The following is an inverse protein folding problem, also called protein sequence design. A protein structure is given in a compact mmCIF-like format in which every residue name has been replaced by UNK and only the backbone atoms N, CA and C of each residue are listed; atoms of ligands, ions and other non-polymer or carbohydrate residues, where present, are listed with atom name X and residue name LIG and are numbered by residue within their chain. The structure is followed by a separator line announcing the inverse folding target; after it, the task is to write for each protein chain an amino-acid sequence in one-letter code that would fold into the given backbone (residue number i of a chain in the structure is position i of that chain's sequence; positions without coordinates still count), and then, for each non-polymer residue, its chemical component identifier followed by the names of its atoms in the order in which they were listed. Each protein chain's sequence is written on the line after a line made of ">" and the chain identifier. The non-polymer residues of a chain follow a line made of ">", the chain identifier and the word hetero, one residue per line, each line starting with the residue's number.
data_IF_025323156432
#
_entry.id   IF_025323156432
#
_cell.length_a   1.000
_cell.length_b   1.000
_cell.length_c   1.000
_cell.angle_alpha   90.00
_cell.angle_beta   90.00
_cell.angle_gamma   90.00
#
_symmetry.space_group_name_H-M   'P 1'
#
loop_
_entity.id
_entity.type
_entity.pdbx_description
1 polymer ?
#
# COMPACT_ATOMS: atom_id res chain seq x y z
N UNK A 1 -0.90 5.11 14.65
CA UNK A 1 0.04 5.49 13.58
C UNK A 1 1.44 4.81 13.71
N UNK A 2 1.92 3.93 12.34
CA UNK A 2 2.90 3.05 12.70
C UNK A 2 4.15 3.65 13.29
N UNK A 3 4.66 4.03 13.94
CA UNK A 3 5.90 4.48 14.40
C UNK A 3 7.12 3.43 13.74
N UNK A 4 7.65 3.66 14.05
CA UNK A 4 9.87 2.91 13.34
C UNK A 4 9.44 2.19 14.52
N UNK A 5 10.05 0.84 13.54
CA UNK A 5 10.29 -0.39 14.50
C UNK A 5 11.02 0.02 16.03
N UNK A 6 9.91 -1.31 16.73
CA UNK A 6 10.38 -1.03 18.49
C UNK A 6 11.53 -1.06 18.23
N UNK A 7 12.72 -1.58 18.02
CA UNK A 7 14.13 -1.89 18.73
C UNK A 7 14.75 -0.41 17.68
N UNK A 8 14.28 0.28 16.89
CA UNK A 8 14.62 1.72 16.83
C UNK A 8 14.32 2.56 17.73
N UNK A 9 12.73 2.60 18.17
CA UNK A 9 12.05 3.56 19.29
C UNK A 9 13.40 3.18 20.48
N UNK A 10 13.37 1.77 20.97
CA UNK A 10 14.43 1.85 21.99
C UNK A 10 15.83 2.31 21.85
N UNK A 11 15.86 2.21 20.70
CA UNK A 11 17.61 2.59 20.13
C UNK A 11 17.43 4.36 20.70
N UNK A 12 16.80 4.31 19.59
CA UNK A 12 16.35 6.41 19.97
C UNK A 12 16.09 6.78 21.62
N UNK A 13 15.38 6.02 22.26
CA UNK A 13 15.18 6.35 23.94
C UNK A 13 16.61 6.19 24.57
N UNK A 14 17.25 4.95 24.41
CA UNK A 14 18.52 5.36 25.46
C UNK A 14 19.42 6.36 24.80
N UNK A 15 19.90 6.72 23.94
CA UNK A 15 20.40 7.58 23.13
C UNK A 15 19.90 9.02 23.81
N UNK A 16 18.84 9.18 23.95
CA UNK A 16 18.20 10.10 24.28
C UNK A 16 18.78 9.69 25.88
N UNK A 17 18.27 9.05 27.06
CA UNK A 17 19.24 9.07 28.12
C UNK A 17 20.16 9.15 28.26
N UNK A 18 21.18 8.74 27.35
CA UNK A 18 22.43 9.25 27.20
C UNK A 18 22.90 10.83 26.74
N UNK A 19 22.18 11.73 26.69
CA UNK A 19 22.46 12.45 26.29
C UNK A 19 22.63 14.16 27.18
N UNK A 20 23.51 14.61 27.04
CA UNK A 20 23.96 15.82 28.20
C UNK A 20 22.39 16.37 28.61
N UNK A 21 22.39 16.78 30.04
CA UNK A 21 21.11 17.65 30.69
C UNK A 21 21.07 19.09 29.77
N UNK A 22 22.13 20.03 29.79
CA UNK A 22 21.95 21.07 28.87
C UNK A 22 21.39 21.08 27.42
N UNK A 23 22.12 19.86 26.83
CA UNK A 23 21.59 19.99 25.05
C UNK A 23 20.04 19.76 25.19
N UNK A 24 19.47 18.55 26.38
CA UNK A 24 18.24 17.56 26.10
C UNK A 24 17.20 19.09 26.59
N UNK A 25 18.06 19.92 27.27
CA UNK A 25 16.93 21.08 27.62
C UNK A 25 17.11 22.34 26.69
N UNK A 26 18.36 22.41 26.19
CA UNK A 26 18.44 23.26 24.60
C UNK A 26 17.44 22.59 23.61
N UNK A 27 17.04 21.38 23.47
CA UNK A 27 16.58 20.63 22.52
C UNK A 27 15.32 20.59 22.90
N UNK A 28 14.85 20.04 23.88
CA UNK A 28 12.96 20.34 24.49
C UNK A 28 12.71 22.01 24.45
N UNK A 29 13.73 23.09 23.96
CA UNK A 29 13.05 24.72 24.15
C UNK A 29 13.06 24.58 22.50
N UNK A 30 13.54 24.27 21.59
CA UNK A 30 13.36 24.55 19.71
C UNK A 30 11.54 24.49 19.90
N UNK A 31 11.36 25.85 19.04
CA UNK A 31 9.78 25.20 18.85
C UNK A 31 9.64 25.97 17.56
N UNK A 32 10.78 25.54 16.70
CA UNK A 32 10.54 25.70 15.08
C UNK A 32 11.44 24.25 14.31
N UNK A 33 10.93 23.85 13.97
CA UNK A 33 10.73 22.40 13.32
C UNK A 33 11.97 22.41 12.64
N UNK A 34 12.44 23.57 11.58
CA UNK A 34 13.87 23.54 10.92
C UNK A 34 14.97 23.32 12.03
N UNK A 35 14.79 24.18 13.18
CA UNK A 35 15.89 24.20 14.16
C UNK A 35 15.65 22.55 14.88
N UNK A 36 14.41 22.05 15.25
CA UNK A 36 14.65 20.80 16.12
C UNK A 36 15.49 20.08 14.72
N UNK A 37 14.92 19.60 13.60
CA UNK A 37 15.53 18.82 12.67
C UNK A 37 16.94 19.57 12.59
N UNK A 38 17.87 20.27 12.78
CA UNK A 38 18.99 20.71 12.79
C UNK A 38 19.77 20.41 14.02
N UNK A 39 19.02 20.39 15.06
CA UNK A 39 19.61 19.70 16.34
C UNK A 39 20.03 18.40 16.12
N UNK A 40 18.86 17.47 15.83
CA UNK A 40 18.39 16.24 15.52
C UNK A 40 19.56 15.62 14.51
N UNK A 41 19.93 16.46 13.22
CA UNK A 41 20.88 16.19 12.49
C UNK A 41 22.29 16.23 13.15
N UNK A 42 22.67 17.57 13.83
CA UNK A 42 24.05 17.83 14.75
C UNK A 42 24.10 16.45 15.58
N UNK A 43 23.10 15.47 16.09
CA UNK A 43 23.24 14.26 17.22
C UNK A 43 23.02 13.39 16.08
N UNK A 44 23.03 12.79 15.03
CA UNK A 44 22.84 11.76 14.34
C UNK A 44 24.22 11.34 13.43
N UNK A 45 24.56 10.32 13.75
CA UNK A 45 25.90 9.98 13.65
C UNK A 45 26.16 8.93 13.02
N UNK A 46 27.42 7.97 12.40
CA UNK A 46 27.17 6.63 11.06
C UNK A 46 26.89 5.19 12.10
N UNK A 47 26.89 5.22 13.94
CA UNK A 47 26.46 4.39 14.16
C UNK A 47 25.43 4.39 14.56
N UNK A 48 23.94 5.58 14.20
CA UNK A 48 23.26 5.43 14.02
C UNK A 48 22.27 4.81 12.71
N UNK A 49 23.06 4.98 11.69
CA UNK A 49 22.92 5.06 10.49
C UNK A 49 23.06 3.38 10.13
N UNK A 50 23.85 2.64 10.76
CA UNK A 50 24.37 1.68 10.84
C UNK A 50 23.35 0.90 11.46
N UNK A 51 22.71 1.29 12.74
CA UNK A 51 21.87 0.45 13.11
C UNK A 51 20.28 0.59 12.28
N UNK A 52 19.96 1.59 11.62
CA UNK A 52 18.75 1.35 10.92
C UNK A 52 19.53 0.84 9.73
N UNK A 53 20.31 0.17 8.98
CA UNK A 53 20.79 -0.50 7.64
C UNK A 53 20.86 -1.71 8.24
N UNK A 54 21.27 -2.27 9.90
CA UNK A 54 20.81 -3.58 10.33
C UNK A 54 19.86 -3.82 10.40
N UNK A 55 18.82 -3.03 10.96
CA UNK A 55 17.49 -3.37 11.22
C UNK A 55 16.68 -3.84 10.17
N UNK A 56 17.20 -2.79 8.52
CA UNK A 56 16.03 -2.93 7.83
C UNK A 56 16.47 -4.11 6.59
N UNK A 57 17.60 -4.78 6.97
CA UNK A 57 17.79 -6.19 6.51
C UNK A 57 16.64 -7.12 6.66
N UNK A 58 16.09 -7.12 8.16
CA UNK A 58 14.68 -7.45 8.22
C UNK A 58 13.54 -7.37 7.76
N UNK A 59 13.32 -6.36 6.98
CA UNK A 59 12.21 -5.99 6.46
C UNK A 59 12.89 -5.35 4.75
N UNK A 60 13.19 -6.44 4.57
CA UNK A 60 13.67 -6.73 2.80
C UNK A 60 12.56 -6.98 2.19
N UNK A 61 13.02 -5.77 0.86
CA UNK A 61 11.50 -6.27 -0.16
C UNK A 61 12.21 -6.19 -1.41
N UNK A 62 12.83 -7.25 -1.12
CA UNK A 62 13.89 -8.10 -2.82
C UNK A 62 12.96 -8.90 -2.85
N UNK A 63 13.53 -9.38 -4.45
CA UNK A 63 13.26 -10.52 -4.96
C UNK A 63 13.54 -11.46 -4.36
N UNK A 64 13.26 -12.71 -4.09
CA UNK A 64 13.53 -14.02 -3.36
C UNK A 64 12.69 -15.29 -4.02
N UNK A 65 13.31 -16.03 -4.57
CA UNK A 65 12.71 -17.33 -5.23
C UNK A 65 12.65 -18.66 -4.03
N UNK A 66 13.18 -18.24 -2.75
CA UNK A 66 13.01 -19.00 -1.95
C UNK A 66 11.80 -19.20 -1.29
N UNK A 67 11.58 -17.32 -1.01
CA UNK A 67 10.11 -16.96 -0.72
C UNK A 67 9.07 -17.40 -1.56
N UNK A 68 9.44 -17.00 -3.22
CA UNK A 68 8.26 -17.40 -3.77
C UNK A 68 7.96 -18.66 -3.81
N UNK A 69 8.75 -19.78 -3.30
CA UNK A 69 8.64 -20.92 -3.41
C UNK A 69 7.97 -21.16 -1.85
N UNK A 70 8.34 -20.60 -1.02
CA UNK A 70 7.56 -20.72 0.00
C UNK A 70 6.36 -19.90 0.11
N UNK A 71 5.59 -19.10 -0.44
CA UNK A 71 4.34 -18.88 -0.55
C UNK A 71 3.26 -19.57 -1.26
N UNK A 72 4.24 -20.53 -2.71
CA UNK A 72 3.16 -21.40 -3.32
C UNK A 72 2.72 -22.51 -2.50
N UNK A 73 3.94 -23.33 -1.57
CA UNK A 73 3.38 -24.46 -1.14
C UNK A 73 2.34 -23.86 0.29
N UNK A 74 2.86 -22.50 0.82
CA UNK A 74 1.50 -22.42 1.68
C UNK A 74 0.27 -22.04 0.82
N UNK A 75 0.16 -21.51 -0.68
CA UNK A 75 -1.34 -21.36 -1.14
C UNK A 75 -1.55 -22.97 -1.87
N UNK A 76 -0.70 -23.80 -1.42
CA UNK A 76 -1.15 -25.11 -1.95
C UNK A 76 -1.78 -25.91 -0.78
N UNK A 77 -1.25 -25.80 0.45
CA UNK A 77 -1.54 -25.87 1.58
C UNK A 77 -3.39 -25.18 2.15
N UNK A 78 -3.11 -23.79 1.61
CA UNK A 78 -4.60 -23.09 1.77
C UNK A 78 -5.82 -23.81 0.64
N UNK A 79 -4.84 -24.18 -0.68
CA UNK A 79 -5.90 -24.61 -1.76
C UNK A 79 -6.55 -26.39 -1.29
N UNK A 80 -5.73 -26.62 -0.22
CA UNK A 80 -6.11 -28.00 0.07
C UNK A 80 -7.44 -27.77 1.11
N UNK A 81 -7.14 -27.18 2.20
CA UNK A 81 -8.29 -26.44 2.66
C UNK A 81 -9.36 -26.06 2.36
N UNK A 82 -9.57 -26.09 0.73
CA UNK A 82 -10.56 -25.39 0.38
C UNK A 82 -10.48 -23.68 0.49
N UNK A 83 -9.44 -23.11 1.72
CA UNK A 83 -9.69 -21.21 1.55
C UNK A 83 -8.97 -20.64 0.53
N UNK A 84 -9.62 -20.99 -0.73
CA UNK A 84 -9.34 -20.21 -2.16
C UNK A 84 -8.72 -18.78 -2.00
N UNK A 85 -9.26 -18.22 -1.46
CA UNK A 85 -9.24 -16.58 -1.31
C UNK A 85 -7.42 -16.57 -0.53
N UNK A 86 -7.30 -17.37 0.55
CA UNK A 86 -6.00 -17.69 1.35
C UNK A 86 -5.01 -18.02 0.28
N UNK A 87 -5.46 -18.95 -0.58
CA UNK A 87 -4.60 -19.77 -1.50
C UNK A 87 -4.40 -18.56 -2.51
N UNK A 88 -5.31 -17.83 -3.10
CA UNK A 88 -4.77 -16.67 -4.27
C UNK A 88 -4.07 -15.67 -4.06
N UNK A 89 -4.00 -15.13 -2.32
CA UNK A 89 -3.44 -14.17 -1.64
C UNK A 89 -1.97 -14.73 -1.65
N UNK A 90 -1.89 -16.02 -1.12
CA UNK A 90 -0.55 -16.91 -1.29
C UNK A 90 0.26 -17.09 -2.52
N UNK A 91 -0.22 -17.44 -3.34
CA UNK A 91 0.38 -17.02 -5.13
C UNK A 91 0.62 -16.31 -5.15
N UNK A 92 -0.47 -14.78 -5.17
CA UNK A 92 -0.33 -13.79 -5.55
C UNK A 92 1.54 -13.22 -5.08
N UNK A 93 1.55 -13.20 -3.74
CA UNK A 93 2.96 -13.03 -2.53
C UNK A 93 4.01 -13.64 -3.37
N UNK A 94 3.96 -15.66 -3.90
CA UNK A 94 4.71 -15.64 -4.90
C UNK A 94 5.61 -15.21 -6.03
N UNK A 95 4.67 -14.33 -6.58
CA UNK A 95 4.43 -13.64 -8.04
C UNK A 95 5.10 -12.25 -7.47
N UNK A 96 4.75 -12.10 -6.22
CA UNK A 96 5.44 -10.69 -6.03
C UNK A 96 6.96 -11.01 -5.69
N UNK A 97 7.36 -12.14 -4.95
CA UNK A 97 8.75 -12.28 -4.52
C UNK A 97 9.50 -13.13 -6.26
N UNK A 98 8.69 -14.08 -6.80
CA UNK A 98 9.55 -14.23 -7.93
C UNK A 98 10.99 -13.19 -8.64
N UNK A 99 11.92 -13.84 -8.55
CA UNK A 99 13.03 -12.97 -9.68
C UNK A 99 12.22 -13.20 -10.88
N UNK A 100 12.30 -12.52 -12.43
CA UNK A 100 12.14 -13.15 -13.76
C UNK A 100 12.40 -14.54 -13.83
N UNK A 101 12.34 -15.61 -13.12
CA UNK A 101 12.30 -16.90 -13.26
C UNK A 101 10.89 -17.13 -13.89
N UNK A 102 11.34 -17.80 -15.02
CA UNK A 102 10.02 -18.42 -15.92
C UNK A 102 9.36 -19.49 -15.15
N UNK A 103 9.87 -20.46 -14.52
CA UNK A 103 9.61 -21.49 -14.22
C UNK A 103 8.71 -20.89 -12.85
N UNK A 104 9.37 -20.34 -11.80
CA UNK A 104 8.67 -20.10 -10.68
C UNK A 104 7.10 -19.39 -10.97
N UNK A 105 7.19 -18.75 -11.90
CA UNK A 105 6.40 -17.49 -12.30
C UNK A 105 5.03 -18.28 -12.66
N UNK A 106 5.57 -18.94 -13.66
CA UNK A 106 4.24 -20.01 -14.68
C UNK A 106 3.78 -20.75 -13.57
N UNK A 107 4.64 -21.71 -12.80
CA UNK A 107 3.39 -22.43 -11.23
C UNK A 107 2.90 -21.38 -10.36
N UNK A 108 3.37 -20.28 -10.13
CA UNK A 108 1.67 -19.40 -9.40
C UNK A 108 0.99 -18.82 -9.72
N UNK A 109 1.45 -18.19 -11.24
CA UNK A 109 0.40 -18.30 -12.17
C UNK A 109 -0.87 -19.35 -12.66
N UNK A 110 -0.30 -20.58 -12.79
CA UNK A 110 -1.06 -21.79 -12.76
C UNK A 110 -1.73 -22.16 -11.50
N UNK A 111 -1.32 -22.07 -10.41
CA UNK A 111 -1.87 -22.06 -9.24
C UNK A 111 -2.69 -21.24 -8.77
N UNK A 112 -2.40 -19.78 -8.99
CA UNK A 112 -3.66 -18.89 -8.49
C UNK A 112 -4.76 -19.23 -10.05
N UNK A 113 -4.64 -19.49 -10.83
CA UNK A 113 -5.49 -19.41 -11.27
C UNK A 113 -6.79 -20.71 -11.16
N UNK A 114 -5.95 -21.78 -10.76
CA UNK A 114 -7.35 -22.95 -9.79
C UNK A 114 -7.78 -22.18 -9.06
N UNK A 115 -6.89 -21.26 -8.08
CA UNK A 115 -7.78 -20.90 -7.01
C UNK A 115 -8.92 -19.70 -7.25
N UNK A 116 -8.39 -19.08 -8.54
CA UNK A 116 -9.89 -18.01 -9.00
C UNK A 116 -10.42 -18.24 -9.50
N UNK A 117 -10.74 -20.02 -10.43
CA UNK A 117 -11.33 -20.57 -10.90
C UNK A 117 -12.69 -21.32 -9.93
N UNK A 118 -12.43 -21.44 -9.05
CA UNK A 118 -12.69 -22.11 -7.35
C UNK A 118 -13.86 -20.91 -7.10
N UNK A 119 -13.02 -19.47 -7.13
CA UNK A 119 -13.60 -18.09 -6.40
C UNK A 119 -14.93 -18.25 -7.87
N UNK A 120 -14.49 -18.50 -8.76
CA UNK A 120 -15.89 -18.05 -10.18
C UNK A 120 -15.80 -16.42 -10.81
N UNK A 121 -13.92 -16.59 -10.10
CA UNK A 121 -13.84 -15.51 -10.99
C UNK A 121 -12.51 -15.99 -12.05
N UNK A 122 -13.82 -15.84 -13.00
CA UNK A 122 -13.33 -17.02 -14.86
C UNK A 122 -12.44 -16.18 -15.45
N UNK A 123 -12.57 -14.33 -15.60
CA UNK A 123 -11.97 -13.84 -16.43
C UNK A 123 -10.27 -13.38 -15.96
N UNK A 124 -10.28 -13.10 -14.71
CA UNK A 124 -8.87 -13.26 -14.12
C UNK A 124 -8.12 -14.48 -14.01
N UNK A 125 -8.74 -15.75 -13.84
CA UNK A 125 -8.05 -17.07 -13.63
C UNK A 125 -7.88 -17.60 -15.54
N UNK A 126 -8.37 -16.89 -16.53
CA UNK A 126 -7.78 -17.20 -17.61
C UNK A 126 -6.91 -16.28 -18.11
N UNK A 127 -6.42 -15.41 -17.40
CA UNK A 127 -5.44 -14.10 -17.81
C UNK A 127 -4.11 -14.95 -16.98
N UNK A 128 -4.64 -15.28 -15.86
CA UNK A 128 -3.37 -16.25 -15.03
C UNK A 128 -3.07 -17.17 -16.15
N UNK A 129 -3.95 -18.40 -16.77
CA UNK A 129 -3.74 -19.22 -17.52
C UNK A 129 -2.37 -18.81 -19.05
N UNK A 130 -2.75 -17.56 -19.65
CA UNK A 130 -2.28 -16.97 -20.47
C UNK A 130 -0.59 -16.78 -20.36
N UNK A 131 -0.72 -16.23 -18.81
CA UNK A 131 0.65 -15.70 -18.10
C UNK A 131 1.34 -16.90 -18.07
N UNK A 132 0.42 -18.39 -17.10
CA UNK A 132 1.62 -18.87 -16.80
C UNK A 132 1.60 -20.03 -18.31
N UNK A 133 1.11 -20.21 -19.35
CA UNK A 133 1.95 -20.55 -20.71
C UNK A 133 3.04 -19.89 -21.42
N UNK A 134 3.06 -18.44 -20.98
CA UNK A 134 3.85 -17.57 -21.34
C UNK A 134 5.42 -17.44 -20.94
N UNK A 135 5.18 -17.63 -19.71
CA UNK A 135 6.50 -17.78 -18.66
C UNK A 135 6.61 -19.42 -18.63
N UNK A 136 6.35 -20.40 -19.21
CA UNK A 136 7.02 -21.84 -19.55
C UNK A 136 6.70 -22.41 -18.79
N UNK A 137 4.94 -23.09 -18.44
CA UNK A 137 4.51 -23.70 -17.96
C UNK A 137 4.77 -25.66 -18.18
N UNK A 138 5.23 -26.06 -17.52
CA UNK A 138 5.24 -27.52 -18.03
C UNK A 138 4.49 -28.23 -19.22
N UNK A 139 5.19 -28.33 -20.43
CA UNK A 139 4.49 -28.85 -21.48
C UNK A 139 3.81 -30.30 -21.43
N UNK A 140 4.17 -30.94 -20.47
CA UNK A 140 3.79 -32.10 -20.01
C UNK A 140 1.88 -31.96 -19.31
N UNK A 141 1.90 -30.68 -18.40
CA UNK A 141 0.97 -30.05 -17.41
C UNK A 141 0.26 -29.34 -18.09
N UNK A 142 0.59 -28.94 -19.51
CA UNK A 142 -0.51 -27.79 -20.35
C UNK A 142 -1.95 -28.07 -20.19
N UNK A 143 -2.23 -29.67 -20.41
CA UNK A 143 -3.96 -30.35 -20.71
C UNK A 143 -4.53 -29.98 -19.43
N UNK A 144 -4.03 -29.21 -18.13
CA UNK A 144 -4.64 -29.13 -17.05
C UNK A 144 -5.16 -27.72 -16.81
N UNK A 145 -4.52 -26.28 -17.85
CA UNK A 145 -4.64 -25.35 -17.86
C UNK A 145 -5.82 -25.37 -18.77
N UNK A 146 -5.92 -26.31 -19.89
CA UNK A 146 -6.70 -25.72 -20.96
C UNK A 146 -8.12 -26.66 -20.93
N UNK A 147 -7.67 -27.77 -20.09
CA UNK A 147 -9.21 -28.26 -19.59
C UNK A 147 -9.33 -27.11 -18.99
N UNK A 148 -9.39 -26.56 -17.84
CA UNK A 148 -9.73 -25.06 -17.19
C UNK A 148 -10.25 -24.33 -17.62
N UNK A 149 -9.49 -23.62 -18.68
CA UNK A 149 -9.27 -22.88 -19.83
C UNK A 149 -11.10 -23.12 -20.28
N UNK A 150 -11.17 -24.21 -20.79
CA UNK A 150 -12.67 -24.61 -21.54
C UNK A 150 -13.75 -24.49 -20.68
N UNK A 151 -13.98 -24.65 -19.38
CA UNK A 151 -14.56 -24.42 -18.41
C UNK A 151 -14.81 -23.30 -17.92
N UNK A 152 -13.92 -22.38 -17.72
CA UNK A 152 -14.10 -21.08 -17.83
C UNK A 152 -14.70 -20.41 -18.98
N UNK A 153 -14.56 -20.76 -19.99
CA UNK A 153 -15.11 -19.99 -21.45
C UNK A 153 -16.69 -20.60 -21.41
N UNK A 154 -17.07 -21.57 -20.61
CA UNK A 154 -18.27 -22.99 -20.39
C UNK A 154 -19.15 -21.45 -19.64
N UNK A 155 -18.25 -21.62 -18.63
CA UNK A 155 -19.27 -20.40 -17.41
C UNK A 155 -19.60 -19.25 -17.73
N UNK A 156 -18.53 -17.98 -18.19
CA UNK A 156 -19.10 -17.36 -18.74
C UNK A 156 -19.79 -17.05 -19.86
N UNK A 157 -19.63 -18.03 -21.11
CA UNK A 157 -21.07 -18.22 -21.91
C UNK A 157 -22.23 -18.27 -21.08
N UNK A 158 -22.14 -19.24 -20.26
CA UNK A 158 -23.62 -19.26 -19.70
C UNK A 158 -23.87 -18.58 -18.84
N UNK A 159 -22.82 -17.41 -18.13
CA UNK A 159 -23.35 -16.31 -18.22
C UNK A 159 -23.64 -14.92 -18.96
N UNK A 160 -23.40 -14.95 -19.71
CA UNK A 160 -23.59 -14.04 -20.64
C UNK A 160 -24.77 -14.14 -21.22
N UNK A 161 -25.63 -15.32 -21.29
CA UNK A 161 -26.59 -16.07 -22.09
C UNK A 161 -28.07 -15.85 -20.65
N UNK A 162 -27.35 -15.91 -19.82
CA UNK A 162 -28.32 -15.29 -18.56
C UNK A 162 -28.51 -13.80 -17.78
N UNK A 163 -27.47 -12.60 -18.69
CA UNK A 163 -27.94 -11.76 -18.73
C UNK A 163 -28.60 -11.41 -19.35
N UNK A 164 -28.47 -11.72 -20.86
CA UNK A 164 -29.09 -11.32 -21.49
C UNK A 164 -30.73 -11.68 -21.33
N UNK A 165 -31.23 -12.91 -21.07
CA UNK A 165 -32.41 -13.61 -20.67
C UNK A 165 -33.07 -12.60 -19.35
N UNK A 166 -31.88 -12.02 -18.50
CA UNK A 166 -32.95 -11.12 -17.27
C UNK A 166 -32.76 -9.81 -18.08
N UNK A 167 -32.04 -9.14 -18.86
CA UNK A 167 -32.00 -7.99 -19.45
C UNK A 167 -33.58 -7.44 -20.12
N UNK A 168 -34.07 -8.88 -20.02
CA UNK A 168 -35.80 -8.96 -20.83
C UNK A 168 -36.92 -8.07 -19.65
N UNK A 169 -36.31 -7.74 -18.15
CA UNK A 169 -37.54 -7.39 -17.02
C UNK A 169 -36.37 -6.05 -16.66
N UNK A 170 -37.24 -4.82 -16.90
CA UNK A 170 -36.26 -3.81 -16.55
C UNK A 170 -35.67 -3.76 -15.46
N UNK A 171 -34.38 -3.44 -15.16
CA UNK A 171 -33.58 -2.64 -13.75
C UNK A 171 -33.13 -1.37 -14.64
N UNK A 172 -33.69 -0.36 -13.76
CA UNK A 172 -33.31 1.41 -13.64
C UNK A 172 -31.99 0.76 -13.11
N UNK A 173 -30.69 1.33 -13.92
CA UNK A 173 -29.45 1.60 -13.45
C UNK A 173 -29.41 2.57 -12.45
N UNK A 174 -28.69 1.81 -11.38
CA UNK A 174 -28.43 2.80 -10.17
C UNK A 174 -27.39 4.28 -10.74
N UNK A 175 -27.54 5.19 -9.92
CA UNK A 175 -27.04 6.47 -10.80
C UNK A 175 -25.52 6.09 -11.11
N UNK A 176 -25.09 6.34 -12.08
CA UNK A 176 -24.07 6.83 -12.86
C UNK A 176 -23.22 8.02 -11.77
N UNK A 177 -22.69 7.45 -10.59
CA UNK A 177 -21.91 8.76 -9.76
C UNK A 177 -21.10 8.95 -11.07
N UNK A 178 -21.73 10.11 -11.60
CA UNK A 178 -20.98 11.32 -12.22
C UNK A 178 -19.09 11.55 -11.49
N UNK A 179 -18.49 12.73 -12.38
CA UNK A 179 -16.84 12.90 -11.57
C UNK A 179 -17.60 13.78 -10.25
N UNK A 180 -17.03 12.92 -9.50
CA UNK A 180 -17.18 13.37 -7.87
C UNK A 180 -16.41 14.56 -7.89
N UNK A 181 -17.22 15.75 -7.53
CA UNK A 181 -16.90 17.28 -7.48
C UNK A 181 -16.44 17.50 -6.22
N UNK A 182 -14.81 17.34 -6.28
CA UNK A 182 -13.75 17.41 -4.82
C UNK A 182 -14.47 19.16 -4.68
N UNK A 183 -14.80 19.58 -3.46
CA UNK A 183 -14.93 20.67 -2.58
C UNK A 183 -16.05 20.55 -1.80
N UNK A 184 -16.24 21.70 -0.97
CA UNK A 184 -17.21 22.03 0.12
C UNK A 184 -18.12 22.27 -0.81
N UNK A 185 -19.36 21.42 0.08
CA UNK A 185 -20.93 22.47 -0.60
C UNK A 185 -21.34 23.66 -0.35
N UNK A 186 -21.97 24.17 -1.13
CA UNK A 186 -22.38 25.60 -1.65
C UNK A 186 -23.06 25.86 -0.03
N UNK A 187 -23.55 24.97 1.03
CA UNK A 187 -24.10 25.93 2.39
C UNK A 187 -23.27 26.02 3.21
N UNK A 188 -21.61 25.86 2.85
CA UNK A 188 -20.54 25.71 3.75
C UNK A 188 -19.69 26.39 3.71
N UNK A 189 -19.21 27.13 4.41
CA UNK A 189 -18.02 28.18 4.74
C UNK A 189 -16.94 27.64 5.09
N UNK A 190 -15.62 28.73 4.70
CA UNK A 190 -14.56 28.64 5.53
C UNK A 190 -14.85 30.05 6.89
N UNK A 191 -15.16 29.64 8.05
CA UNK A 191 -14.65 30.97 8.73
C UNK A 191 -13.41 30.91 9.65
N UNK A 192 -13.18 32.18 10.47
CA UNK A 192 -12.08 31.67 11.33
C UNK A 192 -12.72 32.17 12.72
N UNK A 193 -12.33 31.73 13.88
CA UNK A 193 -12.54 32.30 15.34
C UNK A 193 -11.15 32.23 16.23
N UNK A 194 -10.71 33.04 17.07
CA UNK A 194 -9.85 32.49 17.91
C UNK A 194 -9.32 31.45 18.48
N UNK A 195 -10.61 30.76 19.07
CA UNK A 195 -10.93 29.43 19.82
C UNK A 195 -9.88 28.34 18.84
N UNK A 196 -10.61 28.48 17.38
CA UNK A 196 -10.45 27.39 16.85
C UNK A 196 -9.95 27.50 15.43
N UNK A 197 -9.19 28.68 14.91
CA UNK A 197 -8.66 29.21 13.75
C UNK A 197 -9.55 29.09 12.63
N UNK A 198 -9.23 28.39 11.07
CA UNK A 198 -9.86 28.09 10.48
C UNK A 198 -10.69 26.95 10.84
N UNK A 199 -12.33 26.99 10.06
CA UNK A 199 -13.05 26.07 10.24
C UNK A 199 -14.10 26.35 9.35
N UNK A 200 -15.01 24.77 8.95
CA UNK A 200 -16.42 24.70 8.65
C UNK A 200 -17.62 25.03 9.70
N UNK A 201 -18.52 26.00 8.53
CA UNK A 201 -19.20 26.22 9.65
C UNK A 201 -20.69 26.32 8.10
N UNK A 202 -21.93 25.69 8.96
CA UNK A 202 -23.01 25.39 7.89
C UNK A 202 -23.23 27.57 7.38
N UNK A 203 -23.65 27.83 6.48
CA UNK A 203 -24.18 29.19 6.35
C UNK A 203 -25.50 28.65 6.54
N UNK A 204 -26.09 27.58 5.40
CA UNK A 204 -27.59 27.31 5.67
C UNK A 204 -27.81 25.47 6.01
N UNK A 205 -29.13 25.95 6.22
CA UNK A 205 -29.82 24.07 6.43
C UNK A 205 -29.36 23.25 5.83
N UNK A 206 -28.61 22.26 6.43
CA UNK A 206 -28.18 21.03 5.15
C UNK A 206 -28.95 19.97 5.95
N UNK A 207 -29.78 19.28 5.29
CA UNK A 207 -30.55 18.00 5.82
C UNK A 207 -29.47 16.97 6.01
N UNK A 208 -30.17 16.23 6.84
CA UNK A 208 -29.26 14.77 7.10
C UNK A 208 -29.49 14.22 5.64
N UNK A 209 -27.79 13.34 5.65
CA UNK A 209 -27.36 12.78 5.00
C UNK A 209 -27.07 14.00 3.42
N UNK A 210 -26.81 14.85 3.62
CA UNK A 210 -25.99 15.98 2.79
C UNK A 210 -24.72 15.81 3.02
N UNK A 211 -24.03 15.97 1.92
CA UNK A 211 -23.23 15.67 1.85
C UNK A 211 -22.06 17.31 1.99
N UNK A 212 -20.93 17.04 2.94
CA UNK A 212 -20.87 18.49 3.12
C UNK A 212 -19.53 18.82 2.55
N UNK A 213 -18.57 17.86 2.50
CA UNK A 213 -17.28 17.84 1.83
C UNK A 213 -16.93 16.57 0.61
N UNK A 214 -16.66 16.85 -0.17
CA UNK A 214 -15.73 15.59 -0.99
C UNK A 214 -14.33 16.24 -1.23
N UNK A 215 -13.32 15.00 -1.20
CA UNK A 215 -12.38 15.40 -0.91
C UNK A 215 -11.38 14.07 -1.43
N UNK A 216 -10.61 14.83 -2.09
CA UNK A 216 -9.36 13.78 -2.67
C UNK A 216 -8.39 13.51 -1.82
N UNK A 217 -7.92 12.44 -0.98
CA UNK A 217 -6.42 12.42 -0.55
C UNK A 217 -5.38 13.16 -1.27
N UNK A 218 -4.60 13.97 -0.59
CA UNK A 218 -3.49 14.88 -1.04
C UNK A 218 -2.43 13.18 -1.59
N UNK A 219 -2.20 12.35 -0.62
CA UNK A 219 -1.39 11.18 -0.71
C UNK A 219 -1.78 10.49 0.29
N UNK A 220 -1.61 9.18 0.17
CA UNK A 220 -1.60 7.50 0.81
C UNK A 220 -0.76 6.73 0.53
N UNK A 221 -0.63 6.37 2.15
CA UNK A 221 -0.13 4.82 2.03
C UNK A 221 -0.49 3.42 2.78
N UNK A 222 -0.48 2.53 2.61
CA UNK A 222 -1.20 1.08 3.20
C UNK A 222 -0.59 0.83 4.45
N UNK A 223 -1.47 0.83 4.81
CA UNK A 223 -0.57 0.09 6.36
C UNK A 223 -0.49 -1.47 6.31
N UNK A 224 0.91 -1.79 6.34
CA UNK A 224 1.28 -3.31 6.44
C UNK A 224 0.43 -3.80 7.88
N UNK A 225 0.10 -5.16 7.58
CA UNK A 225 0.14 -5.92 8.39
C UNK A 225 0.86 -6.22 9.55
N UNK A 226 0.41 -6.11 10.99
CA UNK A 226 1.09 -6.26 12.25
C UNK A 226 1.60 -7.80 12.46
N UNK A 227 2.61 -8.75 12.17
CA UNK A 227 2.80 -9.82 13.09
C UNK A 227 3.10 -9.64 14.20
N UNK A 228 1.74 -9.74 14.48
CA UNK A 228 1.72 -10.03 16.26
C UNK A 228 2.97 -11.03 16.58
N UNK A 229 4.05 -10.91 16.89
CA UNK A 229 4.75 -11.81 17.58
C UNK A 229 3.98 -11.20 18.61
N UNK A 230 2.97 -12.16 19.32
CA UNK A 230 2.73 -12.51 20.86
C UNK A 230 3.94 -13.37 21.60
N UNK A 231 4.55 -13.12 22.37
CA UNK A 231 5.49 -13.57 23.65
C UNK A 231 4.19 -14.08 24.34
N UNK A 232 4.13 -15.77 23.97
CA UNK A 232 3.09 -16.36 25.01
C UNK A 232 3.48 -17.60 24.40
N UNK A 233 3.47 -18.71 24.90
CA UNK A 233 3.45 -20.34 24.79
C UNK A 233 2.28 -20.47 24.47
N UNK A 234 1.84 -21.00 23.26
CA UNK A 234 1.28 -22.39 22.66
C UNK A 234 1.31 -21.69 21.01
N UNK A 235 1.32 -22.90 20.10
CA UNK A 235 0.80 -22.90 18.88
C UNK A 235 -0.41 -22.86 18.84
N UNK A 236 -1.66 -22.23 18.64
CA UNK A 236 -2.48 -21.87 18.13
C UNK A 236 -2.32 -21.48 16.84
N UNK A 237 -2.89 -21.90 15.73
CA UNK A 237 -2.66 -21.74 14.39
C UNK A 237 -2.83 -20.39 13.96
N UNK A 238 -1.64 -19.63 13.87
CA UNK A 238 -1.53 -18.57 13.02
C UNK A 238 -2.07 -18.86 11.27
N UNK A 239 -3.72 -18.08 12.21
CA UNK A 239 -4.14 -17.45 10.80
C UNK A 239 -3.13 -16.29 9.87
N UNK A 240 -3.26 -17.09 8.74
CA UNK A 240 -2.74 -16.18 7.44
C UNK A 240 -3.43 -14.59 7.61
N UNK A 241 -2.96 -13.80 8.94
CA UNK A 241 -3.54 -12.11 8.43
C UNK A 241 -2.59 -11.90 7.25
N UNK A 242 -3.41 -11.79 6.17
CA UNK A 242 -2.70 -11.27 5.01
C UNK A 242 -3.37 -9.38 5.22
N UNK A 243 -2.59 -8.25 5.80
CA UNK A 243 -2.20 -7.09 5.44
C UNK A 243 -3.06 -6.46 4.40
N UNK A 244 -3.15 -5.09 4.41
CA UNK A 244 -4.17 -4.63 3.37
C UNK A 244 -2.97 -4.49 2.37
N UNK A 245 -1.94 -4.14 2.53
CA UNK A 245 -0.52 -3.79 1.49
C UNK A 245 -0.57 -5.86 0.46
N UNK A 246 -1.15 -6.51 1.15
CA UNK A 246 -1.43 -7.98 0.17
C UNK A 246 -2.22 -7.82 -0.68
N UNK A 247 -3.67 -7.33 -0.28
CA UNK A 247 -4.55 -7.09 -1.01
C UNK A 247 -4.78 -6.06 -1.82
N UNK A 248 -4.79 -4.59 -1.59
CA UNK A 248 -4.91 -3.55 -2.09
C UNK A 248 -3.97 -2.86 -3.24
N UNK A 249 -4.32 -2.47 -4.25
CA UNK A 249 -3.34 -1.72 -5.04
C UNK A 249 -2.49 -0.58 -4.37
N UNK A 250 -1.61 -0.38 -4.29
CA UNK A 250 -0.33 0.55 -3.59
C UNK A 250 -0.56 1.81 -4.30
N UNK A 251 -1.33 1.75 -5.63
CA UNK A 251 -1.49 3.34 -5.93
C UNK A 251 -3.10 3.77 -6.39
N UNK A 252 -4.14 2.89 -6.11
CA UNK A 252 -5.57 3.04 -5.89
C UNK A 252 -5.99 2.75 -4.48
N UNK A 253 -5.29 1.64 -4.13
CA UNK A 253 -6.34 1.48 -2.96
C UNK A 253 -7.25 -0.06 -3.29
N UNK A 254 -7.62 0.13 -4.40
CA UNK A 254 -8.94 -0.79 -5.16
C UNK A 254 -8.13 -2.55 -4.86
N UNK A 255 -9.18 -3.25 -4.25
CA UNK A 255 -8.98 -4.55 -3.86
C UNK A 255 -8.45 -5.66 -5.13
N UNK A 256 -7.36 -6.31 -4.71
CA UNK A 256 -7.35 -7.08 -5.94
C UNK A 256 -6.58 -8.54 -5.57
N UNK A 257 -7.18 -10.07 -6.42
CA UNK A 257 -6.37 -10.71 -6.24
C UNK A 257 -5.57 -11.25 -7.03
N UNK A 258 -5.62 -10.85 -7.72
CA UNK A 258 -4.26 -10.50 -9.39
C UNK A 258 -3.69 -9.26 -9.34
N UNK A 259 -2.83 -8.99 -8.66
CA UNK A 259 -1.92 -7.99 -8.93
C UNK A 259 -0.78 -8.36 -9.45
N UNK A 260 -0.58 -7.11 -10.36
CA UNK A 260 0.83 -6.88 -11.46
C UNK A 260 1.98 -6.61 -9.89
N UNK A 261 2.85 -6.95 -10.15
CA UNK A 261 3.99 -6.99 -9.02
C UNK A 261 4.68 -5.47 -9.79
N UNK A 262 5.31 -5.16 -8.58
CA UNK A 262 6.51 -4.21 -9.27
C UNK A 262 7.88 -5.64 -9.62
N UNK A 263 8.31 -4.90 -10.59
CA UNK A 263 9.67 -5.57 -10.98
C UNK A 263 11.05 -5.64 -10.62
N UNK A 264 10.78 -4.58 -9.89
CA UNK A 264 12.16 -3.96 -8.58
C UNK A 264 12.22 -5.20 -7.41
N UNK A 265 11.17 -4.64 -6.46
CA UNK A 265 10.97 -5.26 -5.45
C UNK A 265 9.85 -6.15 -5.14
N UNK A 266 9.74 -6.87 -4.43
CA UNK A 266 8.54 -7.75 -3.53
C UNK A 266 6.93 -6.92 -2.80
N UNK A 267 7.45 -6.14 -2.49
CA UNK A 267 6.57 -5.39 -1.37
C UNK A 267 5.59 -4.95 -2.76
N UNK A 268 5.26 -3.86 -3.39
CA UNK A 268 4.46 -3.09 -4.06
C UNK A 268 3.84 -3.97 -5.34
N UNK A 269 2.79 -3.43 -4.98
CA UNK A 269 1.77 -4.10 -6.18
C UNK A 269 0.58 -3.42 -6.30
N UNK A 270 0.00 -3.95 -7.84
CA UNK A 270 -0.98 -2.91 -8.19
C UNK A 270 -2.39 -3.51 -8.68
N UNK A 271 -3.40 -3.08 -9.18
CA UNK A 271 -4.87 -3.50 -9.84
C UNK A 271 -4.50 -4.01 -11.26
N UNK A 272 -3.28 -3.12 -12.05
CA UNK A 272 -3.19 -3.28 -13.55
C UNK A 272 -1.69 -2.53 -13.63
N UNK A 273 -1.45 -2.67 -14.84
CA UNK A 273 -0.24 -2.15 -15.53
C UNK A 273 -0.48 -0.55 -15.42
N UNK A 274 -1.68 0.11 -15.73
CA UNK A 274 -1.75 1.48 -15.50
C UNK A 274 -1.46 2.16 -13.93
N UNK A 275 -1.61 1.70 -13.36
CA UNK A 275 -1.41 1.85 -11.76
C UNK A 275 -0.17 1.58 -11.42
N UNK A 276 1.16 0.39 -11.70
CA UNK A 276 1.88 0.40 -11.42
C UNK A 276 2.93 1.40 -12.83
N UNK A 277 2.36 2.01 -13.62
CA UNK A 277 3.08 2.76 -14.17
C UNK A 277 2.75 4.54 -13.43
N UNK A 278 1.72 4.67 -13.04
CA UNK A 278 1.39 5.87 -12.57
C UNK A 278 1.87 5.73 -11.27
N UNK A 279 2.13 4.96 -10.49
CA UNK A 279 3.21 4.67 -9.41
C UNK A 279 4.28 4.88 -9.52
N UNK A 280 4.84 4.51 -10.79
CA UNK A 280 6.35 4.22 -10.67
C UNK A 280 6.70 5.92 -11.05
N UNK A 281 5.90 6.57 -11.95
CA UNK A 281 5.77 8.06 -12.22
C UNK A 281 5.98 8.87 -11.34
N UNK A 282 5.00 8.73 -10.68
CA UNK A 282 4.80 9.24 -9.33
C UNK A 282 5.54 9.11 -7.76
N UNK A 283 6.07 8.36 -7.44
CA UNK A 283 6.26 8.41 -6.67
C UNK A 283 7.52 6.58 -5.73
N UNK A 284 6.97 5.84 -6.80
CA UNK A 284 7.61 3.94 -6.37
C UNK A 284 8.86 3.96 -7.09
N UNK A 285 9.36 4.68 -7.91
CA UNK A 285 10.64 4.32 -8.33
C UNK A 285 11.91 5.30 -7.52
N UNK A 286 11.55 6.04 -6.34
CA UNK A 286 12.16 6.39 -5.18
C UNK A 286 11.66 5.55 -4.02
N UNK A 287 10.60 5.14 -4.19
CA UNK A 287 10.89 4.22 -2.78
C UNK A 287 11.38 2.82 -2.83
N UNK A 288 11.08 2.18 -4.28
CA UNK A 288 11.53 1.39 -4.31
C UNK A 288 13.01 0.56 -4.13
N UNK A 289 14.44 1.08 -4.19
CA UNK A 289 15.42 1.24 -3.86
C UNK A 289 15.56 0.91 -1.96
N UNK A 290 14.56 1.90 -1.29
CA UNK A 290 15.16 2.18 -0.47
C UNK A 290 13.54 1.79 0.76
N UNK A 291 12.66 0.74 -0.04
CA UNK A 291 11.62 0.01 0.57
C UNK A 291 11.99 -0.75 1.72
N UNK A 292 12.70 -1.04 2.38
CA UNK A 292 13.23 -2.34 3.32
C UNK A 292 13.32 -1.19 4.57
N UNK A 293 14.06 0.49 4.48
CA UNK A 293 14.19 1.28 5.23
C UNK A 293 13.09 2.24 5.26
N UNK A 294 12.28 2.46 4.51
CA UNK A 294 10.65 2.96 4.82
C UNK A 294 9.93 2.02 5.52
N UNK A 295 9.97 1.04 5.11
CA UNK A 295 8.82 -0.18 6.21
C UNK A 295 9.66 0.08 7.54
N UNK A 296 11.29 0.08 8.07
CA UNK A 296 11.57 0.31 9.08
C UNK A 296 11.46 1.73 10.12
N UNK A 297 11.23 2.54 8.95
CA UNK A 297 11.12 3.67 9.55
C UNK A 297 9.46 4.36 9.76
N UNK A 298 8.56 3.19 9.45
CA UNK A 298 7.04 3.47 9.36
C UNK A 298 6.70 4.18 8.51
N UNK A 299 5.16 3.74 8.69
CA UNK A 299 4.30 4.70 7.48
C UNK A 299 4.48 5.92 7.52
N UNK A 300 4.25 6.63 8.37
CA UNK A 300 5.04 8.37 8.61
C UNK A 300 5.77 8.74 7.53
N UNK A 301 7.08 7.99 7.54
CA UNK A 301 7.89 8.35 6.82
C UNK A 301 7.49 7.98 5.21
N UNK A 302 7.06 6.93 5.31
CA UNK A 302 7.03 6.84 3.80
C UNK A 302 6.03 8.18 3.29
N UNK A 303 4.82 8.12 4.11
CA UNK A 303 3.71 9.36 3.64
C UNK A 303 4.19 10.52 3.78
N UNK A 304 5.13 10.83 4.23
CA UNK A 304 5.83 12.15 4.26
C UNK A 304 7.31 12.13 2.59
N UNK A 305 7.43 11.46 2.65
CA UNK A 305 8.45 11.28 1.23
C UNK A 305 7.59 11.39 -0.03
N UNK A 306 6.61 10.62 -0.23
CA UNK A 306 5.42 10.73 -1.10
C UNK A 306 4.71 12.34 -0.96
N UNK A 307 4.15 12.98 -0.08
CA UNK A 307 3.49 14.31 -0.08
C UNK A 307 5.34 14.99 -0.12
N UNK A 308 6.19 14.82 -0.17
CA UNK A 308 7.31 15.79 -0.68
C UNK A 308 7.25 15.60 -1.94
N UNK A 309 7.84 14.46 -2.61
CA UNK A 309 7.48 14.24 -3.76
C UNK A 309 6.45 15.04 -4.63
N UNK A 310 5.30 14.80 -4.44
CA UNK A 310 3.81 15.11 -4.56
C UNK A 310 3.63 16.85 -5.10
N UNK A 311 4.64 17.59 -3.66
CA UNK A 311 4.82 18.99 -3.80
C UNK A 311 5.61 19.39 -4.56
N UNK A 312 6.83 18.39 -5.17
CA UNK A 312 7.56 19.09 -5.84
C UNK A 312 9.00 19.93 -5.44
N UNK A 313 9.72 20.05 -5.38
CA UNK A 313 10.43 20.65 -4.83
C UNK A 313 10.89 22.39 -4.82
N UNK A 314 9.99 23.10 -6.15
CA UNK A 314 9.64 24.28 -5.94
C UNK A 314 8.89 24.98 -4.82
N UNK A 315 8.10 23.82 -4.94
CA UNK A 315 6.91 24.36 -4.39
C UNK A 315 7.07 24.35 -2.51
N UNK A 316 7.90 23.58 -2.62
CA UNK A 316 8.62 23.45 -0.71
C UNK A 316 9.38 25.07 -0.91
N UNK A 317 10.53 24.95 -2.00
CA UNK A 317 10.80 26.15 -1.73
C UNK A 317 10.30 27.87 -1.69
N UNK A 318 9.38 27.89 -2.41
CA UNK A 318 8.49 28.79 -1.99
C UNK A 318 7.47 28.46 -0.54
N UNK A 319 7.19 27.66 -0.32
CA UNK A 319 6.82 27.63 1.00
C UNK A 319 7.47 28.21 2.08
N UNK A 320 9.22 27.50 1.93
CA UNK A 320 9.79 28.16 3.16
C UNK A 320 9.97 29.49 3.03
N UNK A 321 10.14 30.62 1.85
CA UNK A 321 10.49 31.83 1.85
C UNK A 321 9.38 32.52 2.49
N UNK A 322 8.06 32.18 1.87
CA UNK A 322 7.05 32.99 2.89
C UNK A 322 6.91 32.59 4.07
N UNK A 323 7.61 31.35 4.53
CA UNK A 323 7.05 31.00 5.97
C UNK A 323 8.69 32.17 6.96
N UNK A 324 9.70 32.25 5.80
CA UNK A 324 10.52 33.08 6.91
C UNK A 324 10.15 34.62 6.13
N UNK A 325 9.11 35.47 5.55
CA UNK A 325 9.08 36.47 5.71
C UNK A 325 7.58 36.65 6.37
N UNK A 326 6.60 35.59 6.39
CA UNK A 326 5.70 36.20 7.68
C UNK A 326 6.35 36.30 9.16
N UNK A 327 7.45 35.03 9.47
CA UNK A 327 8.14 35.40 11.01
C UNK A 327 8.92 36.72 10.89
N UNK A 328 9.30 37.19 10.12
CA UNK A 328 10.12 38.63 9.68
C UNK A 328 8.71 39.65 9.86
N UNK A 329 7.88 39.55 9.33
CA UNK A 329 6.77 40.99 9.73
C UNK A 329 6.29 40.54 10.86
N UNK A 330 6.03 39.20 11.84
CA UNK A 330 5.34 39.22 13.07
C UNK A 330 6.34 39.54 14.17
N UNK A 331 7.43 39.83 14.02
CA UNK A 331 8.38 40.65 14.82
C UNK A 331 8.67 42.09 14.51
N UNK A 332 8.27 42.77 13.54
CA UNK A 332 7.73 44.29 13.59
C UNK A 332 6.31 44.91 13.61
N UNK A 333 5.47 43.86 14.49
CA UNK A 333 4.19 44.24 14.93
C UNK A 333 4.04 43.68 16.41
#
# INVERSE_FOLDING_TARGET
>A
MDLPCVQWQDYVAQKWTGLDPDLKERFTSLRQIDDVFKCALTLTTQTDLDFVQCMSAGYSVQKDPEQATTCRERGNASFQTRDYTAAALQYSQGICFAPQSLEQLSLCYANRSAALFRLQHYQESLADIDKALKYGYPSHLVHKLEDRRTQCLKHLSVGQKAKLDHQSQGITKGPSVGPLSVGICPQVVVAFSPEKGRHLVAAERIAAGGVILTDRPYSYVLIPGMNEVKGGRQEAEKAVLFGTEQRRCHRCLTETLCPVPCEGCSYSRYCSTGCQQDAWEEHHRWECPIGADLMTMGVMSQLALRVTLKAGLKNIQMSKKAEDENTKSGLNS
#
